data_IF_077032532821
#
_entry.id   IF_077032532821
#
_cell.length_a   1.000
_cell.length_b   1.000
_cell.length_c   1.000
_cell.angle_alpha   90.00
_cell.angle_beta   90.00
_cell.angle_gamma   90.00
#
_symmetry.space_group_name_H-M   'P 1'
#
loop_
_entity.id
_entity.type
_entity.pdbx_description
1 polymer ?
#
# COMPACT_ATOMS: atom_id res chain seq x y z
N UNK A 1 12.16 -1.05 -8.82
CA UNK A 1 11.68 -1.37 -7.27
C UNK A 1 12.39 -2.23 -6.21
N UNK A 2 13.01 -1.45 -5.49
CA UNK A 2 13.74 -2.43 -4.13
C UNK A 2 12.97 -3.18 -3.07
N UNK A 3 11.63 -2.61 -3.19
CA UNK A 3 10.65 -3.66 -2.49
C UNK A 3 10.53 -4.93 -3.31
N UNK A 4 10.20 -6.31 -2.66
CA UNK A 4 9.48 -7.41 -3.27
C UNK A 4 8.00 -7.29 -2.53
N UNK A 5 6.94 -6.85 -2.93
CA UNK A 5 6.00 -7.01 -3.41
C UNK A 5 5.35 -8.34 -4.05
N UNK A 6 4.89 -8.63 -3.77
CA UNK A 6 3.49 -10.13 -4.11
C UNK A 6 2.41 -9.96 -4.28
N UNK A 7 1.76 -10.43 -5.91
CA UNK A 7 0.85 -10.15 -5.56
C UNK A 7 -0.53 -10.90 -4.83
N UNK A 8 -1.54 -10.37 -4.15
CA UNK A 8 -2.10 -10.60 -2.89
C UNK A 8 -1.38 -10.25 -1.56
N UNK A 9 -0.41 -9.59 -1.72
CA UNK A 9 0.11 -8.81 -0.37
C UNK A 9 -0.52 -7.44 0.06
N UNK A 10 -1.36 -7.58 1.36
CA UNK A 10 -1.34 -6.33 2.39
C UNK A 10 -0.84 -5.14 2.20
N UNK A 11 -0.67 -4.29 1.72
CA UNK A 11 0.15 -2.60 2.21
C UNK A 11 -0.54 -1.93 2.54
N UNK A 12 0.20 -1.06 3.39
CA UNK A 12 -0.63 0.20 3.65
C UNK A 12 0.35 1.34 2.84
N UNK A 13 -0.44 1.74 2.33
CA UNK A 13 0.06 3.44 1.55
C UNK A 13 -0.26 4.35 2.59
N UNK A 14 0.92 4.82 2.84
CA UNK A 14 1.22 6.34 3.78
C UNK A 14 0.64 7.06 2.58
N UNK A 15 -0.55 7.96 2.92
CA UNK A 15 -0.89 9.23 1.93
C UNK A 15 0.01 10.16 2.80
N UNK A 16 0.99 11.24 2.67
CA UNK A 16 1.17 12.51 2.84
C UNK A 16 0.00 14.04 2.61
N UNK A 17 -0.70 13.35 2.92
CA UNK A 17 -1.78 14.51 3.27
C UNK A 17 -1.46 16.05 4.19
N UNK A 18 -1.59 16.97 3.76
CA UNK A 18 -0.63 18.08 4.23
C UNK A 18 -1.28 18.42 5.74
N UNK A 19 -2.03 17.55 6.23
CA UNK A 19 -3.28 17.88 7.48
C UNK A 19 -3.14 16.22 8.33
N UNK A 20 -2.91 15.42 7.64
CA UNK A 20 -3.54 13.87 8.33
C UNK A 20 -2.78 13.04 7.57
N UNK A 21 -1.71 12.66 8.43
CA UNK A 21 -0.90 11.60 8.04
C UNK A 21 -1.96 10.23 8.55
N UNK A 22 -2.27 9.80 6.92
CA UNK A 22 -3.75 8.52 6.83
C UNK A 22 -2.62 7.43 6.25
N UNK A 23 -3.36 6.44 6.78
CA UNK A 23 -2.65 4.94 6.56
C UNK A 23 -3.89 4.90 5.59
N UNK A 24 -3.88 3.70 4.32
CA UNK A 24 -4.67 3.68 3.19
C UNK A 24 -4.40 2.26 2.97
N UNK A 25 -5.15 1.12 3.61
CA UNK A 25 -5.05 -0.43 3.19
C UNK A 25 -5.45 -0.42 1.88
N UNK A 26 -4.30 -1.54 0.98
CA UNK A 26 -4.68 -1.57 -0.35
C UNK A 26 -3.78 -3.09 -0.37
N UNK A 27 -3.96 -3.90 -1.37
CA UNK A 27 -3.70 -4.75 -1.86
C UNK A 27 -2.96 -4.89 -3.16
N UNK A 28 -1.59 -5.69 -3.35
CA UNK A 28 -1.15 -6.20 -4.80
C UNK A 28 -1.93 -6.78 -5.44
N UNK A 29 -2.38 -6.09 -6.76
CA UNK A 29 -2.97 -7.23 -7.65
C UNK A 29 -2.46 -7.38 -8.54
N UNK A 30 -1.85 -6.62 -9.09
CA UNK A 30 -0.19 -6.67 -10.31
C UNK A 30 0.35 -6.84 -9.85
N UNK A 31 2.08 -7.35 -10.43
CA UNK A 31 3.30 -7.10 -10.36
C UNK A 31 3.68 -7.24 -11.80
N UNK A 32 4.61 -6.31 -12.62
CA UNK A 32 5.28 -5.96 -13.35
C UNK A 32 6.86 -5.83 -12.88
N UNK A 33 7.87 -5.71 -14.35
CA UNK A 33 8.83 -5.38 -14.02
C UNK A 33 9.22 -4.60 -13.23
N UNK A 34 8.60 -3.24 -13.58
CA UNK A 34 8.50 -1.96 -13.91
C UNK A 34 8.04 -1.74 -12.71
N UNK A 35 6.57 -1.84 -12.51
CA UNK A 35 5.78 -1.27 -11.18
C UNK A 35 4.85 -2.53 -11.36
N UNK A 36 4.33 -2.22 -9.69
CA UNK A 36 3.32 -3.04 -9.40
C UNK A 36 1.82 -1.75 -9.26
N UNK A 37 0.72 -2.40 -9.03
CA UNK A 37 -0.57 -2.43 -9.40
C UNK A 37 -1.11 -2.85 -7.88
N UNK A 38 -1.00 -1.71 -6.79
CA UNK A 38 -1.82 -1.95 -5.33
C UNK A 38 -3.76 -1.26 -6.15
N UNK A 39 -4.83 -1.94 -5.26
CA UNK A 39 -6.52 -2.00 -5.23
C UNK A 39 -6.47 -1.80 -3.69
N UNK A 40 -6.63 -0.60 -3.39
CA UNK A 40 -7.28 -0.09 -2.15
C UNK A 40 -8.47 -0.80 -1.99
N UNK A 41 -8.72 -1.42 -0.51
CA UNK A 41 -9.75 -2.11 -0.17
C UNK A 41 -9.90 -2.48 1.36
N UNK A 42 -10.85 -2.43 2.25
CA UNK A 42 -10.79 -2.43 3.32
C UNK A 42 -10.62 -1.62 4.31
N UNK A 43 -10.85 -0.08 3.38
CA UNK A 43 -10.65 1.13 4.46
C UNK A 43 -12.22 1.39 5.12
N UNK A 44 -11.89 2.40 6.27
CA UNK A 44 -13.03 2.58 6.87
C UNK A 44 -13.61 3.81 5.95
N UNK A 45 -13.24 4.12 4.95
CA UNK A 45 -14.06 5.16 4.34
C UNK A 45 -14.17 4.32 2.79
N UNK A 46 -15.56 4.43 2.52
CA UNK A 46 -15.97 3.55 1.45
C UNK A 46 -15.63 4.15 0.26
N UNK A 47 -15.01 5.53 0.21
CA UNK A 47 -14.97 6.53 -1.20
C UNK A 47 -13.25 6.90 -1.36
N UNK A 48 -12.47 5.97 -0.35
CA UNK A 48 -11.25 5.82 -0.62
C UNK A 48 -10.58 3.64 -0.75
N UNK A 49 -11.54 3.11 -1.34
CA UNK A 49 -11.77 1.67 -1.80
C UNK A 49 -11.84 1.93 -3.67
N UNK A 50 -11.71 0.63 -4.10
CA UNK A 50 -11.66 0.78 -5.21
C UNK A 50 -10.39 1.63 -6.35
N UNK A 51 -9.93 2.34 -5.61
CA UNK A 51 -8.50 3.00 -6.13
C UNK A 51 -7.33 2.16 -6.96
N UNK A 52 -7.18 2.61 -7.91
CA UNK A 52 -6.04 1.73 -8.43
C UNK A 52 -4.58 2.34 -8.10
N UNK A 53 -3.47 2.20 -7.48
CA UNK A 53 -2.70 2.49 -7.28
C UNK A 53 -1.51 2.48 -8.20
N UNK A 54 -1.01 3.38 -8.68
CA UNK A 54 0.04 2.55 -9.57
C UNK A 54 1.88 2.71 -8.36
N UNK A 55 2.40 1.58 -8.35
CA UNK A 55 3.56 1.43 -7.49
C UNK A 55 4.67 1.55 -8.38
N UNK A 56 5.65 2.29 -8.57
CA UNK A 56 6.70 2.43 -9.08
C UNK A 56 8.16 3.02 -7.88
N UNK A 57 9.20 2.40 -8.56
CA UNK A 57 10.22 2.93 -7.49
C UNK A 57 10.17 4.08 -7.13
N UNK A 58 9.88 5.51 -7.62
CA UNK A 58 9.48 6.38 -6.68
C UNK A 58 8.72 6.84 -5.63
N UNK A 59 7.58 5.66 -5.85
CA UNK A 59 6.46 5.89 -5.12
C UNK A 59 6.27 4.84 -4.28
N UNK A 60 7.77 3.41 -4.20
CA UNK A 60 7.38 2.31 -3.09
C UNK A 60 7.77 2.83 -1.93
N UNK A 61 8.20 4.31 -1.69
CA UNK A 61 8.84 4.47 -0.52
C UNK A 61 7.83 4.34 0.43
N UNK A 62 6.55 4.89 0.00
CA UNK A 62 5.45 5.42 0.86
C UNK A 62 4.61 3.86 0.78
N UNK A 63 4.83 3.02 0.52
CA UNK A 63 3.85 1.51 0.73
C UNK A 63 4.72 1.06 1.97
N UNK A 64 3.60 0.47 2.72
CA UNK A 64 4.94 -0.63 4.00
C UNK A 64 3.82 -1.15 3.58
N UNK A 65 4.57 -2.95 4.43
CA UNK A 65 4.04 -3.91 4.32
C UNK A 65 2.99 -4.40 5.77
N UNK A 66 1.90 -4.17 5.53
CA UNK A 66 1.11 -4.03 6.86
C UNK A 66 1.35 -5.29 7.49
N UNK A 67 1.83 -6.48 7.23
CA UNK A 67 1.70 -7.67 7.87
C UNK A 67 3.44 -7.49 9.24
N UNK A 68 4.23 -7.25 8.57
CA UNK A 68 5.31 -6.74 9.22
C UNK A 68 4.73 -5.74 9.88
N UNK A 69 3.90 -4.65 10.05
CA UNK A 69 3.41 -3.90 10.90
C UNK A 69 2.87 -4.54 12.20
N UNK A 70 2.25 -5.17 11.77
CA UNK A 70 1.58 -5.73 12.98
C UNK A 70 2.18 -6.74 13.22
N UNK A 71 3.08 -7.18 13.33
CA UNK A 71 4.04 -8.03 13.87
C UNK A 71 5.11 -7.20 14.98
N UNK A 72 5.33 -5.63 14.09
CA UNK A 72 5.99 -5.21 15.80
C UNK A 72 5.10 -4.10 16.32
N UNK A 73 3.83 -4.24 16.22
CA UNK A 73 3.14 -3.55 17.59
C UNK A 73 2.42 -4.80 18.37
N UNK A 74 2.88 -5.39 18.17
CA UNK A 74 2.71 -6.64 19.11
C UNK A 74 3.40 -6.91 20.45
N UNK A 75 5.15 -6.05 20.20
CA UNK A 75 5.60 -6.02 21.32
C UNK A 75 5.82 -4.93 22.17
#
# INVERSE_FOLDING_TARGET
MKKHFYVGQNVLWHTPDDSFNKFVHAVIIEKKKDHCLALTEGNENPGQNDLKIWIDEDTEMDFFDEDMIRTLSRY
#
